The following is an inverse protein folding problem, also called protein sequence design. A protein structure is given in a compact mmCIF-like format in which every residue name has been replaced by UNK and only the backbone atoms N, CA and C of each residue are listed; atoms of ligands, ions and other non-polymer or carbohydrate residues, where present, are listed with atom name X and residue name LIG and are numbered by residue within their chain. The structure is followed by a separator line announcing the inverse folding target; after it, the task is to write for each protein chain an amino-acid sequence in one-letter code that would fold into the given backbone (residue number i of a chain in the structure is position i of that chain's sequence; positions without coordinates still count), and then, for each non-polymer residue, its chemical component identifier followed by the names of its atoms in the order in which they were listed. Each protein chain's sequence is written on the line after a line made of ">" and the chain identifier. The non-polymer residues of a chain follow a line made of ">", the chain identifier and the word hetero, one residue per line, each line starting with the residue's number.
data_IF_249077712655
#
_entry.id   IF_249077712655
#
_cell.length_a   1.000
_cell.length_b   1.000
_cell.length_c   1.000
_cell.angle_alpha   90.00
_cell.angle_beta   90.00
_cell.angle_gamma   90.00
#
_symmetry.space_group_name_H-M   'P 1'
#
loop_
_entity.id
_entity.type
_entity.pdbx_description
1 polymer ?
#
# COMPACT_ATOMS: atom_id res chain seq x y z
N UNK A 1 -11.06 12.95 4.83
CA UNK A 1 -9.95 12.14 5.39
C UNK A 1 -9.12 12.87 4.20
N UNK A 2 -7.60 12.93 4.62
CA UNK A 2 -6.43 13.44 4.34
C UNK A 2 -5.50 11.69 4.37
N UNK A 3 -4.38 11.91 3.97
CA UNK A 3 -3.63 10.78 4.03
C UNK A 3 -2.80 10.79 5.64
N UNK A 4 -3.26 11.68 6.34
CA UNK A 4 -2.79 11.90 7.77
C UNK A 4 -3.38 10.30 8.53
N UNK A 5 -4.06 9.36 8.40
CA UNK A 5 -4.60 8.41 8.63
C UNK A 5 -4.03 7.56 8.73
N UNK A 6 -3.42 6.96 7.27
CA UNK A 6 -2.28 6.58 6.73
C UNK A 6 -1.25 6.31 7.55
N UNK A 7 -0.60 8.09 7.44
CA UNK A 7 0.57 8.41 8.51
C UNK A 7 0.75 7.61 9.37
N UNK A 8 -0.55 7.48 10.31
CA UNK A 8 -0.81 7.43 11.56
C UNK A 8 -0.93 5.60 11.52
N UNK A 9 -1.84 5.20 10.89
CA UNK A 9 -1.80 3.83 10.52
C UNK A 9 -0.21 3.16 10.65
N UNK A 10 0.27 3.40 10.21
CA UNK A 10 1.95 2.83 9.30
C UNK A 10 2.94 3.50 10.60
N UNK A 11 2.49 4.51 10.96
CA UNK A 11 3.69 4.69 12.53
C UNK A 11 3.30 4.00 13.58
N UNK A 12 1.88 3.47 13.84
CA UNK A 12 1.21 2.70 14.79
C UNK A 12 2.00 1.05 14.38
N UNK A 13 2.05 0.68 13.33
CA UNK A 13 2.45 -0.11 12.49
C UNK A 13 3.68 -0.51 12.32
N UNK A 14 4.85 0.15 13.06
CA UNK A 14 6.15 -0.20 13.12
C UNK A 14 6.45 0.51 11.84
N UNK A 15 5.94 1.30 10.81
CA UNK A 15 6.76 1.63 9.55
C UNK A 15 5.82 0.93 8.71
N UNK A 16 5.05 0.61 8.53
CA UNK A 16 3.58 -0.21 7.83
C UNK A 16 2.55 -0.51 8.05
N UNK A 17 1.53 -0.17 7.29
CA UNK A 17 -0.08 -0.73 7.68
C UNK A 17 -0.53 -1.63 6.31
N UNK A 18 -1.37 -2.44 6.81
CA UNK A 18 -2.01 -2.71 5.73
C UNK A 18 -3.93 -2.16 5.51
N UNK A 19 -3.66 -1.74 4.37
CA UNK A 19 -5.32 -0.97 4.27
C UNK A 19 -5.94 -1.60 2.90
N UNK A 20 -7.15 -1.24 2.56
CA UNK A 20 -7.81 -1.67 1.31
C UNK A 20 -7.48 -0.70 0.32
N UNK A 21 -8.42 -0.56 -1.12
CA UNK A 21 -8.30 0.41 -1.61
C UNK A 21 -9.26 1.38 -1.17
N UNK A 22 -10.34 0.82 -0.84
CA UNK A 22 -11.67 1.53 -0.59
C UNK A 22 -10.78 2.46 0.43
N UNK A 23 -10.50 2.30 1.83
CA UNK A 23 -9.72 2.96 2.84
C UNK A 23 -8.95 4.14 2.24
N UNK A 24 -7.72 3.58 0.99
CA UNK A 24 -6.87 4.58 0.61
C UNK A 24 -8.09 5.65 -0.52
N UNK A 25 -9.03 5.17 -0.72
CA UNK A 25 -9.94 6.10 -1.45
C UNK A 25 -10.41 6.86 -1.16
N UNK A 26 -11.10 6.38 -0.11
CA UNK A 26 -11.83 7.52 1.02
C UNK A 26 -10.75 8.74 1.69
N UNK A 27 -9.25 8.39 1.99
CA UNK A 27 -8.42 9.00 1.85
C UNK A 27 -7.85 10.03 1.01
N UNK A 28 -8.21 9.68 0.00
CA UNK A 28 -8.07 10.88 -1.30
C UNK A 28 -9.64 11.45 -1.53
N UNK A 29 -10.41 11.39 -0.96
CA UNK A 29 -11.62 11.89 -1.50
C UNK A 29 -12.27 11.82 -2.94
N UNK A 30 -11.88 10.81 -3.59
CA UNK A 30 -12.88 9.84 -4.60
C UNK A 30 -13.56 8.98 -5.02
N UNK A 31 -14.41 9.16 -5.59
CA UNK A 31 -15.64 8.37 -6.33
C UNK A 31 -15.03 7.06 -6.35
N UNK A 32 -14.93 6.44 -7.76
CA UNK A 32 -15.04 5.45 -7.94
C UNK A 32 -13.18 5.10 -8.23
N UNK A 33 -13.22 3.92 -7.30
CA UNK A 33 -11.53 3.37 -8.05
C UNK A 33 -10.88 2.96 -9.64
N UNK A 34 -11.64 4.03 -10.17
CA UNK A 34 -10.66 4.16 -11.85
C UNK A 34 -9.37 3.88 -11.89
N UNK A 35 -8.89 3.23 -12.91
CA UNK A 35 -7.71 3.37 -13.41
C UNK A 35 -6.96 4.99 -12.52
N UNK A 36 -7.80 6.03 -13.35
CA UNK A 36 -7.38 7.39 -13.05
C UNK A 36 -6.68 7.37 -11.78
N UNK A 37 -7.77 7.37 -11.21
CA UNK A 37 -7.73 7.30 -9.47
C UNK A 37 -7.08 6.40 -8.52
N UNK A 38 -6.83 5.46 -9.05
CA UNK A 38 -5.83 4.80 -8.53
C UNK A 38 -4.18 4.70 -8.86
N UNK A 39 -4.36 5.68 -10.35
CA UNK A 39 -2.83 6.46 -10.59
C UNK A 39 -2.54 7.42 -9.29
N UNK A 40 -3.79 8.88 -8.51
CA UNK A 40 -3.14 9.46 -8.18
C UNK A 40 -3.23 9.21 -6.78
N UNK A 41 -3.69 8.37 -6.56
CA UNK A 41 -3.73 7.62 -4.98
C UNK A 41 -2.39 7.07 -4.97
N UNK A 42 -1.76 6.20 -5.85
CA UNK A 42 -0.41 6.14 -6.11
C UNK A 42 0.74 7.02 -5.81
N UNK A 43 0.17 8.08 -6.78
CA UNK A 43 1.47 9.18 -6.74
C UNK A 43 1.23 9.97 -5.57
N UNK A 44 -0.16 10.37 -4.88
CA UNK A 44 -0.19 11.00 -3.40
C UNK A 44 0.53 10.21 -2.59
N UNK A 45 0.74 8.91 -2.61
CA UNK A 45 1.34 7.87 -1.43
C UNK A 45 2.42 8.34 -1.57
N UNK A 46 3.58 8.31 -2.91
CA UNK A 46 4.78 8.55 -3.08
C UNK A 46 5.37 10.27 -2.25
N UNK A 47 4.86 11.13 -3.57
CA UNK A 47 4.53 12.36 -2.93
C UNK A 47 4.93 12.46 -0.87
N UNK A 48 3.93 11.61 -0.56
CA UNK A 48 3.94 11.40 1.16
C UNK A 48 5.10 10.88 1.58
N UNK A 49 5.80 10.48 0.70
CA UNK A 49 7.28 9.43 1.55
C UNK A 49 6.86 8.14 1.98
N UNK A 50 5.57 7.32 1.11
CA UNK A 50 4.95 5.87 1.19
C UNK A 50 5.36 5.17 -0.09
N UNK A 51 5.71 4.07 0.24
CA UNK A 51 5.72 3.06 -0.82
C UNK A 51 4.40 2.08 -0.86
N UNK A 52 3.68 0.95 -1.94
CA UNK A 52 3.01 0.26 -1.46
C UNK A 52 3.38 -0.89 -2.22
N UNK A 53 2.77 -2.01 -1.59
CA UNK A 53 2.63 -3.43 -2.43
C UNK A 53 0.92 -4.02 -2.58
N UNK A 54 0.63 -4.51 -3.89
CA UNK A 54 1.01 -4.47 -4.82
C UNK A 54 2.22 -3.55 -5.37
N UNK A 55 2.80 -3.09 -6.49
CA UNK A 55 3.36 -2.29 -7.32
C UNK A 55 2.46 -1.64 -8.23
N UNK A 56 1.89 -2.33 -8.74
CA UNK A 56 0.31 -1.54 -9.39
C UNK A 56 -1.16 -1.34 -8.57
N UNK A 57 -1.67 -0.78 -7.80
CA UNK A 57 -2.70 -0.82 -6.72
C UNK A 57 -3.89 -1.30 -7.32
N UNK A 58 -3.70 -2.58 -6.77
CA UNK A 58 -5.86 -3.02 -7.69
C UNK A 58 -6.61 -2.25 -7.47
N UNK A 59 -7.74 -2.65 -8.41
CA UNK A 59 -8.85 -1.81 -9.14
C UNK A 59 -9.80 -2.47 -7.98
N UNK A 60 -9.90 -3.67 -7.70
CA UNK A 60 -10.97 -4.28 -6.59
C UNK A 60 -10.97 -3.16 -5.18
N UNK A 61 -12.20 -3.43 -4.77
CA UNK A 61 -11.60 -2.39 -3.70
C UNK A 61 -11.77 -2.85 -2.09
N UNK A 62 -11.94 -4.10 -2.28
CA UNK A 62 -12.17 -4.72 -1.15
C UNK A 62 -10.54 -5.54 -1.29
N UNK A 63 -9.84 -4.86 -1.79
CA UNK A 63 -7.95 -5.70 -1.66
C UNK A 63 -7.24 -4.84 -1.39
N UNK A 64 -6.90 -5.84 -0.30
CA UNK A 64 -5.83 -5.34 0.62
C UNK A 64 -4.65 -4.85 0.28
N UNK A 65 -3.34 -3.78 0.51
CA UNK A 65 -2.63 -2.76 -0.12
C UNK A 65 -1.59 -2.74 1.02
N UNK A 66 -0.64 -3.05 1.39
CA UNK A 66 0.41 -2.91 2.28
C UNK A 66 1.18 -1.96 1.96
N UNK A 67 1.26 -0.49 2.73
CA UNK A 67 1.73 0.50 3.01
C UNK A 67 2.74 0.72 3.87
N UNK A 68 3.68 1.27 3.12
CA UNK A 68 5.60 1.46 4.19
C UNK A 68 5.80 2.56 3.97
N UNK A 69 7.02 3.00 5.04
CA UNK A 69 7.55 4.22 4.43
C UNK A 69 8.42 4.12 3.66
N UNK A 70 8.80 4.67 2.56
CA UNK A 70 9.89 4.54 1.57
C UNK A 70 11.06 4.47 1.99
N UNK A 71 11.55 5.23 2.90
CA UNK A 71 13.32 5.80 2.93
C UNK A 71 13.02 4.56 4.48
N UNK A 72 12.43 3.63 5.39
CA UNK A 72 12.66 3.24 6.06
C UNK A 72 13.81 2.06 5.31
N UNK A 73 14.02 1.11 6.53
CA UNK A 73 14.75 -0.13 5.84
C UNK A 73 14.34 -0.93 5.27
N UNK A 74 13.14 -1.40 6.79
CA UNK A 74 11.96 -1.77 5.85
C UNK A 74 11.28 -1.72 4.79
N UNK A 75 10.98 -0.90 4.13
CA UNK A 75 10.21 0.22 3.11
C UNK A 75 11.24 -0.57 2.02
N UNK A 76 12.79 -0.08 2.13
CA UNK A 76 13.70 -0.59 0.99
C UNK A 76 13.84 -1.85 0.52
N UNK A 77 13.47 -2.80 1.28
CA UNK A 77 12.90 -4.15 1.19
C UNK A 77 12.44 -4.01 0.49
N UNK A 78 10.88 -4.23 1.15
CA UNK A 78 10.18 -4.38 -0.04
C UNK A 78 9.91 -3.75 -1.22
N UNK A 79 10.19 -2.41 -1.39
CA UNK A 79 10.23 -2.22 -2.56
C UNK A 79 10.98 -2.89 -3.93
N UNK A 80 12.27 -3.56 -3.34
CA UNK A 80 12.89 -4.12 -4.04
C UNK A 80 12.47 -5.67 -4.44
N UNK A 81 11.67 -6.18 -3.32
CA UNK A 81 10.61 -7.44 -3.42
C UNK A 81 9.90 -7.04 -4.66
N UNK A 82 9.39 -5.81 -4.55
CA UNK A 82 7.83 -5.04 -5.23
C UNK A 82 8.22 -5.14 -6.41
N UNK A 83 9.54 -4.34 -7.34
CA UNK A 83 9.79 -4.14 -8.30
C UNK A 83 10.76 -5.87 -8.84
N UNK A 84 10.73 -6.53 -8.14
CA UNK A 84 11.09 -7.93 -8.61
C UNK A 84 9.93 -9.26 -8.82
N UNK A 85 8.94 -9.14 -8.06
CA UNK A 85 7.93 -9.74 -8.38
C UNK A 85 6.88 -8.98 -10.02
N UNK A 86 6.88 -9.29 -11.14
CA UNK A 86 6.39 -9.14 -11.81
C UNK A 86 4.71 -9.04 -11.83
N UNK A 87 4.07 -8.29 -12.34
CA UNK A 87 2.79 -8.15 -12.22
C UNK A 87 1.65 -9.06 -12.39
N UNK A 88 1.09 -10.21 -11.11
CA UNK A 88 0.42 -11.12 -11.40
C UNK A 88 0.48 -11.96 -9.99
N UNK A 89 -0.01 -12.65 -9.42
CA UNK A 89 -0.69 -13.46 -8.83
C UNK A 89 0.49 -13.49 -7.76
N UNK A 90 1.50 -13.50 -7.97
CA UNK A 90 2.85 -13.40 -6.99
C UNK A 90 3.11 -12.23 -6.02
N UNK A 91 2.33 -10.97 -6.72
CA UNK A 91 2.32 -9.47 -5.46
C UNK A 91 1.86 -9.80 -4.60
N UNK A 92 0.67 -10.70 -5.40
CA UNK A 92 -0.66 -10.93 -4.03
C UNK A 92 0.00 -12.07 -3.18
N UNK A 93 0.23 -12.95 -3.30
CA UNK A 93 1.29 -13.51 -2.52
C UNK A 93 2.22 -12.98 -1.80
N UNK A 94 2.92 -11.93 -2.06
CA UNK A 94 3.46 -11.37 -1.16
C UNK A 94 2.58 -10.69 -0.22
N UNK A 95 1.90 -9.64 -0.37
CA UNK A 95 1.26 -8.94 0.62
C UNK A 95 0.14 -9.99 1.32
N UNK A 96 0.03 -11.34 1.00
CA UNK A 96 -0.33 -12.10 1.66
C UNK A 96 0.57 -12.79 3.25
N UNK A 97 2.40 -13.35 2.11
CA UNK A 97 2.92 -13.51 3.05
C UNK A 97 2.94 -12.62 3.93
N UNK A 98 3.38 -11.09 3.95
CA UNK A 98 3.89 -9.82 5.03
C UNK A 98 2.74 -10.18 5.73
N UNK A 99 1.25 -10.06 5.48
CA UNK A 99 0.40 -10.05 6.43
C UNK A 99 -0.17 -11.00 7.15
N UNK A 100 0.81 -12.55 6.87
CA UNK A 100 0.80 -13.70 7.87
C UNK A 100 2.21 -13.32 8.64
N UNK A 101 3.40 -12.54 8.50
CA UNK A 101 4.67 -12.37 9.10
C UNK A 101 4.34 -11.27 10.28
N UNK A 102 3.29 -10.37 9.67
CA UNK A 102 2.83 -9.32 10.99
C UNK A 102 1.81 -9.56 11.58
N UNK A 103 1.14 -10.56 11.70
CA UNK A 103 -0.07 -10.85 12.90
C UNK A 103 0.82 -12.32 13.23
N UNK A 104 1.32 -12.55 12.98
CA UNK A 104 2.16 -13.36 13.86
C UNK A 104 3.47 -13.06 14.87
N UNK A 105 4.22 -11.72 14.80
CA UNK A 105 5.04 -11.19 15.60
C UNK A 105 4.75 -10.52 16.65
#
# INVERSE_FOLDING_TARGET
>A
MDFTEIRRAVRKGRGQAIVSVRELRECAGKGRAGTRVVQEISAALVEDGFGHLPFELPRDQDRKVLIYLADSETGRLLDAVGRTASPGPRSDAAVATVDRLLVRG
#
